data_IF_844835964484
#
_entry.id   IF_844835964484
#
_cell.length_a   1.000
_cell.length_b   1.000
_cell.length_c   1.000
_cell.angle_alpha   90.00
_cell.angle_beta   90.00
_cell.angle_gamma   90.00
#
_symmetry.space_group_name_H-M   'P 1'
#
loop_
_entity.id
_entity.type
_entity.pdbx_description
1 polymer ?
#
# COMPACT_ATOMS: atom_id res chain seq x y z
N UNK A 1 -16.73 28.76 41.21
CA UNK A 1 -15.29 29.14 40.64
C UNK A 1 -14.51 28.32 39.91
N UNK A 2 -14.36 28.11 38.53
CA UNK A 2 -14.38 27.56 38.09
C UNK A 2 -12.28 27.31 37.63
N UNK A 3 -12.28 26.19 36.40
CA UNK A 3 -10.65 26.44 36.26
C UNK A 3 -9.77 24.65 36.76
N UNK A 4 -10.10 23.48 36.05
CA UNK A 4 -9.92 23.41 34.39
C UNK A 4 -8.43 22.57 34.57
N UNK A 5 -8.59 21.12 34.25
CA UNK A 5 -7.86 20.42 34.03
C UNK A 5 -7.48 20.60 32.39
N UNK A 6 -5.92 20.71 32.38
CA UNK A 6 -5.40 21.07 31.49
C UNK A 6 -4.95 20.05 30.49
N UNK A 7 -5.74 20.19 29.16
CA UNK A 7 -5.81 19.40 28.08
C UNK A 7 -4.28 19.07 27.72
N UNK A 8 -3.50 18.39 28.02
CA UNK A 8 -2.33 18.03 27.27
C UNK A 8 -2.34 18.07 25.62
N UNK A 9 -1.46 19.12 25.52
CA UNK A 9 -2.01 19.16 24.13
C UNK A 9 -0.92 18.36 23.68
N UNK A 10 -1.00 17.49 22.64
CA UNK A 10 0.36 16.61 22.36
C UNK A 10 1.47 17.51 21.50
N UNK A 11 2.63 17.19 21.75
CA UNK A 11 3.25 18.33 21.20
C UNK A 11 3.44 18.38 19.67
N UNK A 12 3.71 19.67 19.04
CA UNK A 12 3.72 19.71 17.26
C UNK A 12 4.75 19.34 17.39
N UNK A 13 5.13 18.39 16.16
CA UNK A 13 6.07 17.22 15.68
C UNK A 13 6.23 15.74 16.08
N UNK A 14 5.37 15.20 16.48
CA UNK A 14 4.95 13.88 16.72
C UNK A 14 4.24 13.56 15.46
N UNK A 15 4.58 13.02 14.47
CA UNK A 15 4.48 12.50 13.40
C UNK A 15 4.40 10.91 14.17
N UNK A 16 2.79 11.05 13.79
CA UNK A 16 2.32 9.10 14.49
C UNK A 16 2.78 8.72 13.73
N UNK A 17 4.25 7.86 13.47
CA UNK A 17 4.69 6.87 12.42
C UNK A 17 3.12 5.97 13.15
N UNK A 18 2.29 6.14 12.11
CA UNK A 18 1.62 4.68 12.02
C UNK A 18 2.00 3.48 12.14
N UNK A 19 2.38 2.63 12.46
CA UNK A 19 2.81 1.16 12.91
C UNK A 19 1.93 0.62 11.33
N UNK A 20 3.04 0.74 10.21
CA UNK A 20 2.31 -0.21 8.63
C UNK A 20 2.54 -1.78 9.21
N UNK A 21 1.39 -2.16 10.14
CA UNK A 21 1.21 -3.42 11.00
C UNK A 21 0.06 -3.91 11.14
N UNK A 22 -0.12 -4.90 10.23
CA UNK A 22 -1.51 -5.65 9.52
C UNK A 22 -2.78 -4.88 10.13
N UNK A 23 -3.06 -4.13 10.94
CA UNK A 23 -4.39 -2.79 10.86
C UNK A 23 -5.09 -2.26 9.30
N UNK A 24 -3.94 -2.03 8.79
CA UNK A 24 -3.99 -1.40 7.26
C UNK A 24 -4.52 -2.61 5.94
N UNK A 25 -4.29 -3.72 6.29
CA UNK A 25 -4.09 -5.02 5.36
C UNK A 25 -5.33 -5.86 5.27
N UNK A 26 -5.97 -5.84 6.62
CA UNK A 26 -7.30 -6.38 6.59
C UNK A 26 -8.50 -5.78 5.98
N UNK A 27 -8.45 -4.42 6.02
CA UNK A 27 -9.61 -3.83 5.08
C UNK A 27 -9.25 -3.01 3.95
N UNK A 28 -8.72 -4.17 3.15
CA UNK A 28 -7.88 -3.61 1.57
C UNK A 28 -9.29 -4.68 0.62
N UNK A 29 -10.51 -4.11 0.78
CA UNK A 29 -11.88 -4.45 0.13
C UNK A 29 -11.53 -3.11 -1.06
N UNK A 30 -10.53 -3.77 -1.47
CA UNK A 30 -9.97 -2.47 -2.63
C UNK A 30 -10.76 -3.02 -4.09
N UNK A 31 -12.32 -2.53 -3.61
CA UNK A 31 -13.00 -2.62 -4.85
C UNK A 31 -13.15 -1.86 -5.61
N UNK A 32 -12.50 -0.42 -5.71
CA UNK A 32 -12.06 0.28 -6.53
C UNK A 32 -10.91 0.05 -8.12
N UNK A 33 -11.12 0.03 -9.07
CA UNK A 33 -10.38 -0.19 -10.20
C UNK A 33 -9.51 1.51 -10.23
N UNK A 34 -10.23 2.32 -9.82
CA UNK A 34 -8.92 3.49 -9.65
C UNK A 34 -8.23 3.53 -9.26
N UNK A 35 -7.87 2.83 -8.29
CA UNK A 35 -7.05 2.52 -7.13
C UNK A 35 -6.21 1.66 -7.71
N UNK A 36 -6.46 0.73 -8.16
CA UNK A 36 -5.25 -0.31 -8.76
C UNK A 36 -4.91 0.14 -10.27
N UNK A 37 -5.33 1.03 -11.17
CA UNK A 37 -4.94 1.90 -12.31
C UNK A 37 -3.58 2.53 -11.73
N UNK A 38 -4.21 3.49 -10.76
CA UNK A 38 -3.21 4.33 -9.91
C UNK A 38 -2.31 3.35 -9.44
N UNK A 39 -1.99 2.77 -8.62
CA UNK A 39 -0.88 1.56 -8.04
C UNK A 39 0.01 1.11 -9.24
N UNK A 40 -0.72 0.37 -10.39
CA UNK A 40 0.06 -0.05 -11.43
C UNK A 40 0.83 1.16 -12.24
N UNK A 41 0.21 2.90 -12.34
CA UNK A 41 0.99 3.69 -12.81
C UNK A 41 1.87 3.82 -12.33
N UNK A 42 1.69 4.02 -11.54
CA UNK A 42 3.50 4.75 -10.10
C UNK A 42 4.14 3.56 -10.42
N UNK A 43 3.82 2.29 -10.14
CA UNK A 43 5.00 1.06 -10.39
C UNK A 43 5.34 1.06 -11.33
N UNK A 44 4.47 1.23 -13.20
CA UNK A 44 5.19 1.33 -13.86
C UNK A 44 6.14 2.44 -14.28
N UNK A 45 5.63 3.87 -13.61
CA UNK A 45 6.76 5.25 -13.80
C UNK A 45 7.73 4.63 -13.12
N UNK A 46 8.15 4.14 -12.12
CA UNK A 46 9.34 3.39 -11.42
C UNK A 46 9.83 2.69 -11.74
N UNK A 47 9.70 1.75 -12.15
CA UNK A 47 10.38 0.37 -12.69
C UNK A 47 10.61 0.37 -13.77
N UNK A 48 9.62 0.66 -14.51
CA UNK A 48 9.84 0.51 -16.05
C UNK A 48 8.71 -0.15 -16.68
N UNK A 49 8.43 -0.81 -15.66
CA UNK A 49 7.79 -2.12 -15.98
C UNK A 49 6.00 -2.74 -15.87
N UNK A 50 5.64 -3.90 -16.57
CA UNK A 50 4.24 -3.73 -15.88
C UNK A 50 3.89 -5.48 -15.51
N UNK A 51 2.75 -5.67 -15.51
CA UNK A 51 2.38 -7.04 -14.75
C UNK A 51 1.59 -7.73 -16.44
N UNK A 52 1.55 -9.03 -16.71
CA UNK A 52 0.70 -9.59 -17.73
C UNK A 52 -0.96 -9.29 -17.30
N UNK A 53 -1.57 -9.41 -17.98
CA UNK A 53 -3.20 -9.11 -17.73
C UNK A 53 -4.08 -10.56 -16.90
N UNK A 54 -3.07 -11.56 -17.18
CA UNK A 54 -3.23 -12.96 -16.24
C UNK A 54 -3.14 -12.74 -14.57
N UNK A 55 -2.04 -12.16 -14.39
CA UNK A 55 -1.90 -11.95 -12.72
C UNK A 55 -3.20 -10.70 -12.41
N UNK A 56 -3.72 -10.04 -13.03
CA UNK A 56 -5.16 -9.55 -12.79
C UNK A 56 -5.65 -9.91 -12.98
N UNK A 57 -6.32 -11.11 -13.69
CA UNK A 57 -7.41 -11.82 -14.31
C UNK A 57 -7.94 -12.55 -12.56
N UNK A 58 -7.27 -13.34 -11.89
CA UNK A 58 -7.13 -13.56 -10.86
C UNK A 58 -7.06 -13.14 -9.56
N UNK A 59 -7.98 -12.82 -8.76
CA UNK A 59 -7.95 -12.22 -7.97
C UNK A 59 -7.09 -12.41 -6.26
N UNK A 60 -6.88 -13.90 -6.35
CA UNK A 60 -5.66 -14.38 -5.50
C UNK A 60 -3.99 -13.57 -6.01
N UNK A 61 -4.25 -13.86 -7.33
CA UNK A 61 -2.80 -13.56 -8.13
C UNK A 61 -2.96 -11.25 -8.11
N UNK A 62 -3.80 -11.24 -8.03
CA UNK A 62 -4.47 -9.48 -8.03
C UNK A 62 -3.73 -9.27 -6.56
N UNK A 63 -4.27 -9.39 -5.53
CA UNK A 63 -4.56 -9.20 -4.41
C UNK A 63 -2.84 -9.11 -3.76
N UNK A 64 -1.84 -10.25 -4.44
CA UNK A 64 -0.21 -10.70 -3.76
C UNK A 64 -0.05 -9.60 -4.73
N UNK A 65 -0.08 -9.64 -6.01
CA UNK A 65 0.44 -8.43 -6.77
C UNK A 65 0.62 -7.22 -6.61
N UNK A 66 -0.61 -6.62 -6.03
CA UNK A 66 -0.55 -5.08 -5.18
C UNK A 66 0.25 -5.13 -3.95
N UNK A 67 -0.19 -6.28 -3.14
CA UNK A 67 1.15 -5.69 -2.18
C UNK A 67 2.49 -5.73 -2.23
N UNK A 68 2.56 -6.54 -3.32
CA UNK A 68 4.43 -6.40 -3.84
C UNK A 68 4.68 -5.02 -4.17
N UNK A 69 3.85 -5.08 -5.25
CA UNK A 69 4.17 -3.52 -5.72
C UNK A 69 4.18 -2.22 -4.89
N UNK A 70 3.51 -2.33 -3.74
CA UNK A 70 3.43 -1.80 -2.98
C UNK A 70 4.48 -1.44 -2.21
N UNK A 71 5.36 -2.96 -1.83
CA UNK A 71 6.36 -3.19 -0.71
C UNK A 71 7.57 -2.38 -1.60
N UNK A 72 7.49 -2.63 -3.13
CA UNK A 72 8.48 -2.27 -3.88
C UNK A 72 8.24 -0.54 -3.91
N UNK A 73 7.31 -0.14 -4.36
CA UNK A 73 7.30 1.13 -4.23
C UNK A 73 7.91 2.08 -3.05
N UNK A 74 7.50 1.45 -1.69
CA UNK A 74 7.86 1.54 -0.71
C UNK A 74 9.22 1.53 -0.37
N UNK A 75 9.64 1.30 -1.30
CA UNK A 75 10.94 0.73 -1.07
C UNK A 75 11.49 -0.14 -0.40
N UNK A 76 11.00 -1.19 0.53
CA UNK A 76 11.08 -2.30 1.02
C UNK A 76 11.93 -3.42 0.53
N UNK A 77 11.43 -3.46 -0.98
CA UNK A 77 11.92 -4.55 -1.97
C UNK A 77 12.31 -4.24 -3.42
N UNK A 78 13.61 -4.71 -4.60
CA UNK A 78 12.98 -4.55 -6.01
C UNK A 78 12.19 -4.92 -6.42
N UNK A 79 11.95 -4.35 -7.68
CA UNK A 79 10.76 -4.68 -8.49
C UNK A 79 10.49 -6.19 -8.27
N UNK A 80 8.96 -6.64 -8.76
CA UNK A 80 8.43 -7.69 -8.70
C UNK A 80 8.04 -7.80 -10.28
N UNK A 81 7.89 -8.88 -10.92
CA UNK A 81 7.35 -9.28 -12.02
C UNK A 81 6.53 -10.00 -12.20
N UNK A 82 6.12 -10.67 -12.94
CA UNK A 82 5.24 -11.99 -13.35
C UNK A 82 5.65 -13.59 -12.54
N UNK A 83 6.99 -13.24 -12.56
CA UNK A 83 8.23 -14.61 -12.43
C UNK A 83 8.07 -14.53 -10.41
N UNK A 84 7.55 -14.05 -10.22
CA UNK A 84 7.56 -13.65 -8.67
C UNK A 84 6.49 -13.91 -8.04
N UNK A 85 5.43 -13.94 -8.99
CA UNK A 85 4.14 -14.47 -8.80
C UNK A 85 4.05 -16.14 -8.79
N UNK A 86 4.21 -16.64 -9.93
CA UNK A 86 4.69 -17.87 -10.21
C UNK A 86 4.17 -18.18 -12.06
N UNK A 87 4.76 -16.68 -12.68
CA UNK A 87 4.25 -17.09 -14.34
C UNK A 87 5.02 -16.88 -14.87
#
# INVERSE_FOLDING_TARGET
>A
MNHGRAQRGLPPGTLSVIPVGKRFFEDIEMEDESTLIMLVQQYSSRFGITFSSRVMEDEDTKQKAMMLMMLAISGKRGPVTDEDLGF
#
